data_IF_372984508890
#
_entry.id   IF_372984508890
#
_cell.length_a   1.000
_cell.length_b   1.000
_cell.length_c   1.000
_cell.angle_alpha   90.00
_cell.angle_beta   90.00
_cell.angle_gamma   90.00
#
_symmetry.space_group_name_H-M   'P 1'
#
loop_
_entity.id
_entity.type
_entity.pdbx_description
1 polymer ?
#
# COMPACT_ATOMS: atom_id res chain seq x y z
N UNK A 1 5.18 -7.21 -2.80
CA UNK A 1 4.17 -7.20 -3.22
C UNK A 1 2.79 -6.79 -1.70
N UNK A 2 2.17 -6.15 -1.25
CA UNK A 2 1.57 -5.62 0.21
C UNK A 2 0.19 -5.15 0.08
N UNK A 3 -0.62 -5.31 1.11
CA UNK A 3 -1.51 -4.60 1.26
C UNK A 3 -2.10 -3.85 2.87
N UNK A 4 -2.87 -2.76 2.24
CA UNK A 4 -3.21 -1.93 3.60
C UNK A 4 -4.26 -1.90 3.69
N UNK A 5 -4.77 -2.70 5.03
CA UNK A 5 -6.31 -2.96 5.45
C UNK A 5 -6.34 -1.60 6.08
N UNK A 6 -7.64 -0.78 6.40
CA UNK A 6 -7.87 -0.08 7.36
C UNK A 6 -9.59 -0.86 7.70
N UNK A 7 -9.12 -1.18 9.12
CA UNK A 7 -10.29 -2.19 9.80
C UNK A 7 -11.16 -1.20 10.05
N UNK A 8 -11.40 0.02 9.92
CA UNK A 8 -12.55 0.73 10.63
C UNK A 8 -13.55 0.44 8.94
N UNK A 9 -13.19 0.79 7.67
CA UNK A 9 -14.02 1.06 6.82
C UNK A 9 -13.96 -0.17 5.56
N UNK A 10 -13.14 -1.49 6.04
CA UNK A 10 -12.96 -2.50 5.48
C UNK A 10 -11.82 -2.31 3.65
N UNK A 11 -11.87 -0.95 3.50
CA UNK A 11 -11.01 -0.47 2.31
C UNK A 11 -9.85 -0.67 2.23
N UNK A 12 -9.10 -1.02 1.45
CA UNK A 12 -7.74 -1.73 1.05
C UNK A 12 -6.67 -0.86 0.12
N UNK A 13 -5.51 -0.69 0.28
CA UNK A 13 -4.75 -0.32 -0.79
C UNK A 13 -3.66 -1.15 -1.25
N UNK A 14 -2.91 -1.82 -2.71
CA UNK A 14 -2.60 -2.22 -2.75
C UNK A 14 -1.47 -1.61 -3.17
N UNK A 15 0.13 -2.12 -2.77
CA UNK A 15 1.65 -1.49 -3.36
C UNK A 15 2.51 -2.38 -3.54
N UNK A 16 3.47 -2.19 -4.38
CA UNK A 16 4.62 -2.54 -4.85
C UNK A 16 5.73 -2.21 -3.85
N UNK A 17 6.75 -2.82 -3.78
CA UNK A 17 7.97 -2.60 -2.84
C UNK A 17 9.06 -2.36 -3.89
N UNK A 18 9.64 -2.24 -5.31
CA UNK A 18 10.43 -2.41 -5.96
C UNK A 18 11.49 -1.42 -5.66
N UNK A 19 11.38 -0.37 -4.68
CA UNK A 19 12.74 0.41 -3.96
C UNK A 19 13.96 -0.53 -3.49
N UNK A 20 14.92 -0.01 -3.45
CA UNK A 20 16.03 -0.52 -3.25
C UNK A 20 16.17 -1.36 -2.18
N UNK A 21 15.54 -1.09 -1.06
CA UNK A 21 15.48 -1.86 0.45
C UNK A 21 13.98 -2.35 0.14
N UNK A 22 13.33 -2.73 -0.47
CA UNK A 22 12.42 -3.85 -1.10
C UNK A 22 11.23 -3.59 0.11
N UNK A 23 10.49 -3.97 0.90
CA UNK A 23 9.22 -4.22 1.92
C UNK A 23 9.70 -3.12 3.16
N UNK A 24 11.03 -3.37 3.51
CA UNK A 24 12.00 -2.35 4.59
C UNK A 24 11.64 -1.16 4.15
N UNK A 25 11.84 -0.74 3.29
CA UNK A 25 11.65 0.78 2.77
C UNK A 25 10.27 1.34 3.24
N UNK A 26 9.26 0.51 2.46
CA UNK A 26 7.77 1.17 2.73
C UNK A 26 7.41 1.31 4.04
N UNK A 27 7.62 0.37 4.80
CA UNK A 27 7.46 0.41 6.15
C UNK A 27 7.85 1.00 6.94
N UNK A 28 9.01 1.40 6.55
CA UNK A 28 9.81 2.81 7.50
C UNK A 28 9.22 4.03 7.02
N UNK A 29 8.56 4.05 5.72
CA UNK A 29 8.20 5.76 5.06
C UNK A 29 6.47 5.80 5.79
N UNK A 30 5.78 4.74 5.94
CA UNK A 30 5.13 4.93 6.30
C UNK A 30 4.60 4.52 8.01
N UNK A 31 5.80 3.92 8.95
CA UNK A 31 6.07 4.29 10.82
C UNK A 31 6.42 5.80 10.47
N UNK A 32 7.35 6.49 9.74
CA UNK A 32 7.28 8.20 9.66
C UNK A 32 6.50 8.67 9.20
N UNK A 33 5.90 8.92 8.23
CA UNK A 33 4.48 9.43 7.72
C UNK A 33 3.20 8.84 7.57
N UNK A 34 2.58 7.95 7.52
CA UNK A 34 1.42 6.85 7.56
C UNK A 34 0.92 6.64 6.11
N UNK A 35 1.89 7.63 5.23
CA UNK A 35 1.01 7.24 4.05
C UNK A 35 2.18 7.24 2.34
N UNK A 36 3.70 6.78 2.91
CA UNK A 36 4.36 6.30 2.04
C UNK A 36 4.47 7.14 0.83
N UNK A 37 4.27 8.38 0.90
CA UNK A 37 3.79 9.17 -0.15
C UNK A 37 2.52 9.13 -1.57
N UNK A 38 2.11 8.13 -1.03
CA UNK A 38 0.50 8.10 -1.95
C UNK A 38 -0.63 8.78 -1.74
N UNK A 39 -1.25 9.93 -2.84
CA UNK A 39 -1.57 10.51 -2.41
C UNK A 39 -2.76 10.06 -2.00
N UNK A 40 -3.49 8.80 -2.17
CA UNK A 40 -4.86 8.41 -1.43
C UNK A 40 -4.59 8.35 0.23
N UNK A 41 -3.52 8.11 0.24
CA UNK A 41 -3.08 7.69 1.71
C UNK A 41 -2.16 9.21 2.20
N UNK A 42 -2.00 10.31 2.10
CA UNK A 42 -1.65 11.43 2.37
C UNK A 42 -3.26 12.39 2.55
N UNK A 43 -4.23 11.86 1.88
CA UNK A 43 -5.58 12.73 1.92
C UNK A 43 -5.99 11.98 3.66
N UNK A 44 -5.86 10.50 3.78
CA UNK A 44 -6.28 10.19 5.57
C UNK A 44 -5.43 10.58 6.05
N UNK A 45 -4.45 10.71 5.87
CA UNK A 45 -3.27 11.35 6.90
C UNK A 45 -3.90 12.54 7.37
N UNK A 46 -4.04 13.56 6.56
CA UNK A 46 -4.32 15.17 6.50
C UNK A 46 -6.00 15.05 7.21
N UNK A 47 -6.85 14.05 6.89
CA UNK A 47 -8.57 14.27 7.30
C UNK A 47 -8.42 13.62 8.78
N UNK A 48 -7.71 12.54 9.28
CA UNK A 48 -7.73 11.69 10.35
C UNK A 48 -6.54 11.96 11.63
N UNK A 49 -5.80 12.42 10.78
CA UNK A 49 -4.15 12.47 11.57
C UNK A 49 -3.43 11.19 11.75
N UNK A 50 -2.65 11.05 12.46
CA UNK A 50 -1.66 9.75 12.09
C UNK A 50 -1.90 8.75 13.31
N UNK A 51 -2.61 9.36 14.27
CA UNK A 51 -3.20 8.18 15.30
C UNK A 51 -4.18 7.01 14.45
N UNK A 52 -5.03 7.76 13.73
CA UNK A 52 -6.28 7.11 12.97
C UNK A 52 -5.10 5.99 12.36
N UNK A 53 -4.07 6.20 11.84
CA UNK A 53 -3.27 5.11 10.66
C UNK A 53 -2.69 4.13 11.64
N UNK A 54 -2.13 4.61 12.81
CA UNK A 54 -2.01 3.53 13.75
C UNK A 54 -3.29 2.70 14.42
N UNK A 55 -4.18 3.34 14.98
CA UNK A 55 -5.45 2.64 15.21
C UNK A 55 -5.99 1.64 14.17
N UNK A 56 -5.61 2.25 12.76
CA UNK A 56 -7.01 1.20 11.93
C UNK A 56 -6.27 0.48 10.87
N UNK A 57 -4.87 1.05 10.51
CA UNK A 57 -4.05 0.42 9.59
C UNK A 57 -3.41 -1.12 9.50
N UNK A 58 -3.57 -1.83 8.93
CA UNK A 58 -2.85 -3.21 9.00
C UNK A 58 -2.62 -3.83 7.92
N UNK A 59 -0.94 -4.28 7.80
CA UNK A 59 -0.28 -4.34 6.97
C UNK A 59 0.02 -5.54 6.76
N UNK A 60 -0.17 -6.46 5.38
CA UNK A 60 0.33 -7.93 5.14
C UNK A 60 0.72 -7.61 3.94
N UNK A 61 1.80 -8.57 3.54
CA UNK A 61 2.50 -9.25 2.51
C UNK A 61 1.60 -10.41 1.88
N UNK A 62 1.30 -9.96 0.54
CA UNK A 62 0.44 -10.50 -0.33
C UNK A 62 1.68 -11.77 -1.07
N UNK A 63 2.67 -10.93 -2.07
CA UNK A 63 3.43 -11.90 -2.86
C UNK A 63 4.29 -11.03 -2.68
N UNK A 64 5.83 -12.52 -2.62
CA UNK A 64 7.36 -11.96 -2.18
C UNK A 64 7.85 -11.77 -4.16
N UNK A 65 8.54 -10.71 -4.21
CA UNK A 65 9.50 -10.76 -5.65
C UNK A 65 10.83 -10.63 -5.40
N UNK A 66 11.87 -11.06 -5.75
CA UNK A 66 13.00 -10.93 -5.89
C UNK A 66 13.70 -9.80 -6.94
N UNK A 67 15.15 -9.07 -6.12
CA UNK A 67 15.54 -7.86 -7.31
C UNK A 67 15.87 -8.32 -8.52
N UNK A 68 15.98 -9.46 -8.55
CA UNK A 68 15.94 -10.42 -10.10
C UNK A 68 14.67 -10.49 -11.49
N UNK A 69 13.60 -10.01 -10.76
CA UNK A 69 12.52 -10.15 -11.01
C UNK A 69 12.31 -9.03 -11.99
N UNK A 70 12.03 -8.70 -13.47
CA UNK A 70 11.99 -7.48 -14.43
C UNK A 70 10.50 -6.66 -13.21
N UNK A 71 10.92 -5.58 -13.64
CA UNK A 71 9.84 -4.83 -13.01
C UNK A 71 8.35 -4.54 -13.77
N UNK A 72 8.51 -4.95 -15.07
CA UNK A 72 7.23 -4.98 -15.94
C UNK A 72 6.29 -6.00 -15.25
N UNK A 73 6.59 -7.18 -14.76
CA UNK A 73 6.64 -8.58 -14.46
C UNK A 73 5.73 -7.83 -12.97
N UNK A 74 6.43 -6.62 -11.99
CA UNK A 74 5.77 -6.96 -10.74
C UNK A 74 4.68 -5.85 -11.00
N UNK A 75 4.53 -5.00 -11.41
CA UNK A 75 3.46 -4.02 -11.71
C UNK A 75 2.58 -4.37 -12.68
N UNK A 76 2.39 -5.54 -13.53
CA UNK A 76 1.69 -6.27 -14.04
C UNK A 76 0.72 -6.92 -12.62
N UNK A 77 2.00 -7.61 -11.82
CA UNK A 77 0.88 -7.93 -10.70
C UNK A 77 0.24 -7.08 -9.81
N UNK A 78 0.89 -6.27 -9.70
CA UNK A 78 0.63 -4.82 -8.81
C UNK A 78 -1.10 -4.87 -9.10
N UNK A 79 -1.03 -4.16 -10.77
CA UNK A 79 -2.63 -4.09 -11.33
C UNK A 79 -3.27 -5.18 -11.42
N UNK A 80 -3.27 -6.50 -11.33
CA UNK A 80 -4.01 -7.68 -10.91
C UNK A 80 -4.23 -7.53 -9.75
N UNK A 81 -3.72 -7.56 -8.75
CA UNK A 81 -4.55 -7.13 -7.33
C UNK A 81 -5.09 -6.39 -6.97
N UNK A 82 -4.85 -4.95 -7.78
CA UNK A 82 -5.51 -3.49 -7.86
C UNK A 82 -6.99 -4.23 -8.65
N UNK A 83 -6.92 -4.72 -9.04
CA UNK A 83 -8.50 -4.99 -10.14
C UNK A 83 -9.00 -6.80 -9.52
N UNK A 84 -8.31 -7.36 -8.85
CA UNK A 84 -9.21 -8.74 -8.26
C UNK A 84 -9.65 -8.41 -6.53
N UNK A 85 -9.23 -6.88 -6.47
CA UNK A 85 -9.48 -6.75 -4.72
C UNK A 85 -10.55 -5.26 -4.85
N UNK A 86 -9.98 -4.77 -5.96
CA UNK A 86 -11.37 -3.75 -6.35
C UNK A 86 -10.64 -2.22 -5.78
N UNK A 87 -9.76 -2.05 -5.72
CA UNK A 87 -9.10 -0.80 -4.72
C UNK A 87 -8.91 0.16 -5.23
N UNK A 88 -8.87 0.22 -6.66
CA UNK A 88 -9.43 1.64 -7.40
C UNK A 88 -10.79 2.34 -7.25
N UNK A 89 -11.44 0.79 -7.21
CA UNK A 89 -12.90 2.16 -7.40
C UNK A 89 -13.27 1.99 -5.76
N UNK A 90 -13.09 0.65 -4.67
CA UNK A 90 -13.83 0.80 -3.70
C UNK A 90 -12.52 0.75 -2.23
N UNK A 91 -11.61 0.87 -2.85
CA UNK A 91 -9.94 1.41 -1.82
C UNK A 91 -9.33 2.55 -2.01
N UNK A 92 -8.53 2.52 -1.34
CA UNK A 92 -7.71 3.78 -1.81
C UNK A 92 -6.42 3.97 -2.80
N UNK A 93 -6.38 2.94 -4.14
CA UNK A 93 -5.44 3.24 -5.06
C UNK A 93 -6.09 4.32 -5.83
N UNK A 94 -5.28 5.15 -6.22
CA UNK A 94 -5.82 6.51 -7.06
C UNK A 94 -4.83 6.22 -8.69
N UNK A 95 -4.67 5.17 -8.75
CA UNK A 95 -3.87 4.98 -10.46
C UNK A 95 -3.94 3.06 -10.73
#
# INVERSE_FOLDING_TARGET
MYVITNTDNGKLYVGSATGRNGIYQRWQDYIRDGHGNDTGLIAIVKQHGLEYVQAHFRYTLLEHYDFTVPKDVVLARESYWKETLDTRKHGYNGN
#
